data_IF_563914101511
#
_entry.id   IF_563914101511
#
_cell.length_a   1.000
_cell.length_b   1.000
_cell.length_c   1.000
_cell.angle_alpha   90.00
_cell.angle_beta   90.00
_cell.angle_gamma   90.00
#
_symmetry.space_group_name_H-M   'P 1'
#
loop_
_entity.id
_entity.type
_entity.pdbx_description
1 polymer ?
#
# COMPACT_ATOMS: atom_id res chain seq x y z
N UNK A 1 -1.37 6.75 -13.03
CA UNK A 1 -2.02 7.39 -11.74
C UNK A 1 -1.66 6.38 -10.73
N UNK A 2 -1.01 7.82 -9.63
CA UNK A 2 -0.17 6.91 -8.38
C UNK A 2 -1.27 6.28 -7.47
N UNK A 3 -1.27 5.36 -6.64
CA UNK A 3 -2.00 4.70 -5.66
C UNK A 3 -2.86 6.12 -4.41
N UNK A 4 -1.60 6.89 -4.24
CA UNK A 4 -2.79 8.02 -3.04
C UNK A 4 -3.34 8.29 -3.95
N UNK A 5 -3.56 9.20 -5.29
CA UNK A 5 -4.41 10.21 -5.93
C UNK A 5 -5.83 9.17 -6.34
N UNK A 6 -5.35 7.60 -7.06
CA UNK A 6 -6.61 6.99 -6.94
C UNK A 6 -7.25 6.67 -5.68
N UNK A 7 -6.75 6.60 -4.67
CA UNK A 7 -7.75 6.47 -2.97
C UNK A 7 -8.39 8.25 -2.86
N UNK A 8 -7.46 9.02 -3.18
CA UNK A 8 -8.08 10.02 -2.95
C UNK A 8 -9.34 10.65 -3.56
N UNK A 9 -9.28 9.75 -5.12
CA UNK A 9 -10.20 9.95 -6.33
C UNK A 9 -11.49 9.25 -5.52
N UNK A 10 -11.18 8.21 -4.97
CA UNK A 10 -12.40 7.19 -4.59
C UNK A 10 -12.80 7.90 -3.31
N UNK A 11 -12.05 7.74 -2.40
CA UNK A 11 -12.78 7.58 -1.01
C UNK A 11 -12.35 9.28 -0.14
N UNK A 12 -12.08 10.46 -1.17
CA UNK A 12 -11.93 11.05 -1.01
C UNK A 12 -10.94 11.29 1.09
N UNK A 13 -11.91 12.42 1.87
CA UNK A 13 -10.75 12.41 2.97
C UNK A 13 -11.49 11.20 3.85
N UNK A 14 -12.16 10.20 3.60
CA UNK A 14 -12.44 9.16 4.19
C UNK A 14 -11.61 7.94 4.54
N UNK A 15 -11.09 8.10 3.74
CA UNK A 15 -9.67 6.63 3.84
C UNK A 15 -8.38 7.38 3.50
N UNK A 16 -7.12 7.06 4.52
CA UNK A 16 -5.88 7.39 3.44
C UNK A 16 -5.25 6.12 3.27
N UNK A 17 -4.49 6.32 2.01
CA UNK A 17 -3.50 5.46 1.56
C UNK A 17 -2.27 5.00 2.64
N UNK A 18 -1.69 4.17 3.00
CA UNK A 18 -0.62 4.13 3.80
C UNK A 18 0.06 2.85 2.83
N UNK A 19 2.00 2.94 2.49
CA UNK A 19 2.75 2.01 2.24
C UNK A 19 3.23 1.65 3.58
N UNK A 20 3.67 0.86 4.18
CA UNK A 20 4.38 0.05 5.60
C UNK A 20 5.39 -0.73 4.56
N UNK A 21 6.91 -0.40 5.09
CA UNK A 21 7.75 -0.95 4.90
C UNK A 21 8.79 -1.03 6.19
N UNK A 22 9.19 -2.33 5.69
CA UNK A 22 9.87 -3.31 7.00
C UNK A 22 11.36 -3.79 6.58
N UNK A 23 12.11 -3.39 6.95
CA UNK A 23 13.54 -4.08 6.72
C UNK A 23 13.33 -5.41 7.26
N UNK A 24 13.60 -6.61 6.55
CA UNK A 24 14.22 -7.93 7.32
C UNK A 24 15.73 -8.15 7.51
N UNK A 25 16.11 -8.19 8.54
CA UNK A 25 17.51 -8.07 9.05
C UNK A 25 18.53 -9.62 8.46
N UNK A 26 17.87 -9.77 7.34
CA UNK A 26 18.52 -11.00 6.73
C UNK A 26 19.14 -11.30 5.50
N UNK A 27 20.41 -11.08 4.93
CA UNK A 27 21.15 -11.11 3.83
C UNK A 27 20.02 -11.75 2.97
N UNK A 28 19.94 -12.91 3.42
CA UNK A 28 18.85 -13.66 2.46
C UNK A 28 17.01 -13.40 2.23
N UNK A 29 16.67 -12.62 3.06
CA UNK A 29 15.62 -12.29 3.12
C UNK A 29 15.11 -10.72 2.22
N UNK A 30 14.68 -10.57 1.54
CA UNK A 30 14.55 -9.01 0.54
C UNK A 30 13.30 -8.15 1.66
N UNK A 31 13.32 -6.79 0.95
CA UNK A 31 13.00 -5.98 2.00
C UNK A 31 11.51 -6.18 1.60
N UNK A 32 10.13 -6.15 2.89
CA UNK A 32 8.78 -6.60 2.73
C UNK A 32 8.30 -5.34 2.81
N UNK A 33 7.48 -4.91 1.74
CA UNK A 33 6.18 -3.93 1.96
C UNK A 33 4.65 -4.59 1.37
N UNK A 34 4.09 -3.52 2.47
CA UNK A 34 2.70 -3.84 2.10
C UNK A 34 1.77 -2.82 2.06
N UNK A 35 0.57 -2.17 1.35
CA UNK A 35 -0.02 -1.25 1.20
C UNK A 35 -1.29 -1.41 1.81
N UNK A 36 -1.65 -0.29 2.17
CA UNK A 36 -3.05 -0.78 3.27
C UNK A 36 -3.88 0.53 2.92
N UNK A 37 -4.93 0.44 3.40
CA UNK A 37 -5.81 1.65 3.68
C UNK A 37 -6.59 1.80 5.08
N UNK A 38 -6.22 2.48 5.26
CA UNK A 38 -7.16 2.81 7.18
C UNK A 38 -8.00 4.29 6.64
N UNK A 39 -8.31 4.20 8.23
CA UNK A 39 -9.96 5.18 8.22
C UNK A 39 -9.09 6.55 8.71
N UNK A 40 -9.69 7.38 7.85
CA UNK A 40 -8.93 8.98 8.38
C UNK A 40 -10.02 9.54 9.51
N UNK A 41 -10.18 8.81 10.21
CA UNK A 41 -10.90 9.37 11.42
C UNK A 41 -9.67 9.40 12.98
N UNK A 42 -8.73 9.58 12.85
CA UNK A 42 -7.89 9.60 13.67
C UNK A 42 -7.49 8.38 14.51
N UNK A 43 -8.27 7.06 14.41
CA UNK A 43 -8.07 6.08 14.74
C UNK A 43 -7.13 5.43 14.10
N UNK A 44 -6.65 5.91 12.74
CA UNK A 44 -6.01 4.62 12.12
C UNK A 44 -6.12 3.11 11.94
N UNK A 45 -7.93 3.01 12.16
CA UNK A 45 -8.38 1.48 11.72
C UNK A 45 -7.98 1.57 10.19
N UNK A 46 -6.84 0.24 10.52
CA UNK A 46 -6.59 -0.60 8.92
C UNK A 46 -8.38 -1.27 8.18
N UNK A 47 -8.85 -0.32 7.15
CA UNK A 47 -10.20 -1.08 6.42
C UNK A 47 -9.64 -2.29 5.85
N UNK A 48 -8.38 -1.75 5.02
CA UNK A 48 -8.01 -3.00 4.07
C UNK A 48 -6.86 -3.33 4.18
N UNK A 49 -5.84 -4.54 4.00
CA UNK A 49 -4.50 -5.01 3.54
C UNK A 49 -4.42 -5.72 2.62
N UNK A 50 -3.51 -5.41 1.72
CA UNK A 50 -3.17 -5.73 0.49
C UNK A 50 -2.47 -6.71 0.26
N UNK A 51 -1.74 -7.96 -0.63
CA UNK A 51 -0.85 -9.16 -0.10
C UNK A 51 0.54 -7.95 0.31
N UNK A 52 1.00 -8.64 0.22
CA UNK A 52 2.50 -8.39 0.82
C UNK A 52 3.56 -8.99 -0.02
N UNK A 53 4.18 -8.06 -0.46
CA UNK A 53 5.55 -8.18 -1.47
C UNK A 53 6.83 -8.02 -1.03
N UNK A 54 7.85 -8.65 -1.53
CA UNK A 54 8.89 -8.78 -0.86
C UNK A 54 10.10 -7.97 -2.23
N UNK A 55 11.25 -7.48 -2.28
CA UNK A 55 12.25 -6.55 -3.09
C UNK A 55 13.42 -6.79 -2.92
N UNK A 56 14.87 -6.71 -3.66
CA UNK A 56 16.29 -6.89 -3.03
C UNK A 56 16.39 -5.29 -2.36
N UNK A 57 15.25 -4.42 -3.21
CA UNK A 57 15.61 -2.81 -2.97
C UNK A 57 14.03 -2.18 -2.15
N UNK A 58 14.41 -1.48 -1.15
CA UNK A 58 14.03 -0.62 -0.70
C UNK A 58 12.71 -0.28 -1.14
N UNK A 59 12.74 0.68 -1.75
CA UNK A 59 11.87 1.57 -3.14
C UNK A 59 11.12 0.40 -4.15
N UNK A 60 11.66 -0.80 -4.67
CA UNK A 60 11.24 -1.68 -5.88
C UNK A 60 9.85 -2.00 -4.35
N UNK A 61 10.11 -2.85 -3.42
CA UNK A 61 9.43 -3.25 -2.59
C UNK A 61 8.10 -2.37 -2.36
N UNK A 62 8.00 -1.14 -1.90
CA UNK A 62 7.01 0.26 -2.05
C UNK A 62 6.36 0.46 -3.53
N UNK A 63 7.11 0.27 -4.51
CA UNK A 63 6.45 0.37 -5.69
C UNK A 63 5.77 -0.54 -6.38
N UNK A 64 6.06 -1.69 -6.13
CA UNK A 64 5.30 -2.72 -5.78
C UNK A 64 4.33 -3.01 -5.22
N UNK A 65 4.53 -3.03 -3.83
CA UNK A 65 2.90 -3.04 -3.24
C UNK A 65 1.70 -1.65 -3.46
N UNK A 66 2.66 -0.43 -3.71
CA UNK A 66 1.19 0.77 -4.15
C UNK A 66 0.99 0.43 -5.57
N UNK A 67 1.83 -0.25 -6.68
CA UNK A 67 1.05 -0.76 -7.57
C UNK A 67 -0.07 -1.99 -7.78
N UNK A 68 0.19 -2.96 -7.12
CA UNK A 68 -0.84 -4.25 -6.61
C UNK A 68 -1.72 -3.51 -5.94
N UNK A 69 -2.13 -2.41 -5.30
CA UNK A 69 -2.68 -1.81 -4.82
C UNK A 69 -3.85 -1.16 -5.40
N UNK A 70 -3.12 -0.38 -6.64
CA UNK A 70 -3.71 0.61 -7.95
C UNK A 70 -4.57 -0.44 -8.83
N UNK A 71 -3.94 -1.39 -8.65
CA UNK A 71 -4.32 -2.03 -9.90
C UNK A 71 -5.90 -2.87 -9.22
N UNK A 72 -5.86 -3.35 -8.22
CA UNK A 72 -6.66 -3.80 -7.44
C UNK A 72 -7.69 -2.64 -7.01
N UNK A 73 -7.23 -1.60 -6.60
CA UNK A 73 -8.42 -0.46 -6.67
C UNK A 73 -9.03 0.24 -8.37
N UNK A 74 -8.37 -0.18 -9.45
CA UNK A 74 -9.23 0.11 -10.70
C UNK A 74 -10.11 -1.06 -11.01
N UNK A 75 -9.75 -2.23 -10.51
CA UNK A 75 -10.37 -3.58 -10.26
C UNK A 75 -12.21 -3.40 -9.85
N UNK A 76 -12.38 -2.61 -8.97
CA UNK A 76 -13.02 -2.23 -7.87
C UNK A 76 -14.21 -0.84 -8.60
N UNK A 77 -13.28 -0.01 -9.07
CA UNK A 77 -13.84 0.88 -10.04
C UNK A 77 -13.32 1.69 -11.66
N UNK A 78 -13.65 0.56 -11.99
CA UNK A 78 -13.75 1.12 -13.29
C UNK A 78 -14.17 2.55 -13.98
#
# INVERSE_FOLDING_TARGET
MRFNNATQRIFSDTIRPIVLVWETNDRANPWSAQARLVRNDGTKKVVLRFGQVSAARKKEAKDMAAQSAFEWLRTQYP
#
